data_IF_293382645841
#
_entry.id   IF_293382645841
#
_cell.length_a   1.000
_cell.length_b   1.000
_cell.length_c   1.000
_cell.angle_alpha   90.00
_cell.angle_beta   90.00
_cell.angle_gamma   90.00
#
_symmetry.space_group_name_H-M   'P 1'
#
loop_
_entity.id
_entity.type
_entity.pdbx_description
1 polymer ?
#
# COMPACT_ATOMS: atom_id res chain seq x y z
N UNK A 1 12.45 24.24 -1.86
CA UNK A 1 10.93 24.13 -1.62
C UNK A 1 11.05 22.91 -0.63
N UNK A 2 10.57 22.67 0.30
CA UNK A 2 10.34 21.29 0.83
C UNK A 2 8.73 21.07 1.12
N UNK A 3 8.82 20.21 -0.17
CA UNK A 3 7.26 19.50 -0.10
C UNK A 3 7.04 19.23 1.38
N UNK A 4 5.77 19.22 1.51
CA UNK A 4 5.37 19.22 3.01
C UNK A 4 5.37 16.84 2.89
N UNK A 5 5.71 16.48 3.79
CA UNK A 5 5.55 15.15 4.02
C UNK A 5 4.24 14.78 3.81
N UNK A 6 3.88 14.23 2.93
CA UNK A 6 2.31 14.05 2.24
C UNK A 6 1.63 13.24 3.35
N UNK A 7 0.69 13.08 3.73
CA UNK A 7 0.34 12.57 4.61
C UNK A 7 0.03 11.11 4.97
N UNK A 8 0.61 10.26 5.01
CA UNK A 8 0.99 8.97 4.76
C UNK A 8 -0.26 8.57 5.62
N UNK A 9 -1.59 7.39 5.12
CA UNK A 9 -2.29 6.89 6.63
C UNK A 9 -1.78 5.25 6.39
N UNK A 10 -2.10 5.29 7.55
CA UNK A 10 -1.73 3.88 8.12
C UNK A 10 -3.24 3.37 8.75
N UNK A 11 -3.40 1.47 8.43
CA UNK A 11 -4.77 1.36 8.89
C UNK A 11 -4.76 -0.07 9.61
N UNK A 12 -5.48 -0.31 10.65
CA UNK A 12 -5.05 -1.58 11.34
C UNK A 12 -6.51 -2.47 10.51
N UNK A 13 -6.48 -3.73 9.80
CA UNK A 13 -7.54 -3.95 9.43
C UNK A 13 -7.12 -5.84 9.41
N UNK A 14 -8.29 -6.56 10.19
CA UNK A 14 -8.05 -7.86 10.58
C UNK A 14 -6.79 -8.55 11.39
N UNK A 15 -6.25 -7.85 11.88
CA UNK A 15 -5.07 -8.09 12.57
C UNK A 15 -3.92 -8.04 11.46
N UNK A 16 -3.63 -6.84 10.58
CA UNK A 16 -2.63 -6.65 9.52
C UNK A 16 -2.76 -4.84 9.76
N UNK A 17 -1.45 -4.48 9.70
CA UNK A 17 -1.30 -3.15 9.06
C UNK A 17 -0.89 -2.69 7.91
N UNK A 18 -2.09 -2.22 7.24
CA UNK A 18 -2.12 -1.60 5.72
C UNK A 18 -1.20 -0.44 6.18
N UNK A 19 -0.10 0.10 5.42
CA UNK A 19 0.67 1.73 5.23
C UNK A 19 0.44 2.18 4.40
N UNK A 20 0.04 2.86 3.49
CA UNK A 20 -0.12 3.95 2.42
C UNK A 20 0.34 5.02 2.42
N UNK A 21 1.15 5.33 0.69
CA UNK A 21 1.90 6.69 1.31
C UNK A 21 1.83 7.25 -0.32
N UNK A 22 1.04 8.38 -0.78
CA UNK A 22 1.36 9.11 -1.76
C UNK A 22 2.68 9.30 -2.37
N UNK A 23 2.32 8.70 -3.60
CA UNK A 23 3.76 9.57 -4.24
C UNK A 23 3.82 10.10 -5.58
N UNK A 24 4.32 11.28 -5.45
CA UNK A 24 4.55 12.48 -7.18
C UNK A 24 4.52 11.67 -8.13
N UNK A 25 3.44 11.55 -8.99
CA UNK A 25 4.47 10.54 -10.65
C UNK A 25 5.05 11.37 -11.38
N UNK A 26 6.53 11.04 -11.69
CA UNK A 26 7.52 11.62 -12.35
C UNK A 26 7.08 12.24 -13.70
N UNK A 27 6.18 11.47 -14.04
CA UNK A 27 5.11 11.46 -15.69
C UNK A 27 4.14 12.29 -15.86
N UNK A 28 3.53 13.27 -14.82
CA UNK A 28 2.50 14.00 -15.18
C UNK A 28 2.90 14.35 -13.14
N UNK A 29 3.46 16.07 -13.50
CA UNK A 29 3.07 16.72 -12.32
C UNK A 29 2.06 17.28 -11.87
N UNK A 30 0.71 16.59 -12.34
CA UNK A 30 -0.58 16.84 -11.75
C UNK A 30 -1.19 15.30 -11.42
N UNK A 31 -0.22 14.08 -11.75
CA UNK A 31 -0.97 12.81 -11.14
C UNK A 31 -0.01 12.33 -10.07
N UNK A 32 -0.43 11.71 -9.28
CA UNK A 32 0.08 10.90 -8.07
C UNK A 32 -0.52 9.78 -7.67
N UNK A 33 0.39 8.82 -7.74
CA UNK A 33 0.52 7.13 -7.30
C UNK A 33 0.10 7.12 -5.87
N UNK A 34 0.08 5.81 -5.64
CA UNK A 34 0.21 5.42 -4.47
C UNK A 34 1.15 4.40 -4.41
N UNK A 35 1.68 4.30 -3.22
CA UNK A 35 2.90 2.98 -2.33
C UNK A 35 2.46 3.08 -1.07
N UNK A 36 2.12 1.29 -0.92
CA UNK A 36 1.64 0.69 -0.02
C UNK A 36 2.44 -0.57 0.44
N UNK A 37 2.07 -0.85 2.10
CA UNK A 37 2.24 -2.24 1.94
C UNK A 37 1.76 -2.77 3.41
N UNK A 38 1.21 -4.00 3.00
CA UNK A 38 0.66 -4.79 4.27
C UNK A 38 2.08 -5.41 5.49
N UNK A 39 1.35 -5.59 6.76
CA UNK A 39 2.41 -6.41 7.55
C UNK A 39 1.35 -6.23 8.40
N UNK A 40 2.10 -7.52 8.97
CA UNK A 40 1.42 -8.41 10.46
C UNK A 40 1.64 -7.51 11.73
N UNK A 41 1.22 -6.95 12.56
CA UNK A 41 1.21 -6.77 13.39
C UNK A 41 2.52 -7.44 14.40
N UNK A 42 3.47 -6.42 14.49
CA UNK A 42 5.25 -7.22 15.26
C UNK A 42 5.41 -8.01 14.51
N UNK A 43 5.30 -7.91 13.01
CA UNK A 43 6.58 -8.43 12.03
C UNK A 43 7.38 -7.29 11.78
N UNK A 44 8.22 -7.54 11.27
CA UNK A 44 9.45 -6.64 11.28
C UNK A 44 9.19 -6.31 9.14
N UNK A 45 9.17 -5.26 8.96
CA UNK A 45 8.75 -4.56 7.83
C UNK A 45 10.13 -4.44 6.72
N UNK A 46 11.15 -4.42 7.56
CA UNK A 46 12.13 -4.69 7.12
C UNK A 46 12.84 -5.82 6.42
N UNK A 47 12.35 -7.10 6.67
CA UNK A 47 12.72 -8.64 6.35
C UNK A 47 11.94 -9.13 5.77
N UNK A 48 12.31 -9.26 4.38
CA UNK A 48 11.90 -10.09 3.10
C UNK A 48 11.12 -11.23 3.42
N UNK A 49 9.29 -11.03 3.14
CA UNK A 49 8.63 -12.18 2.84
C UNK A 49 7.58 -11.51 4.75
N UNK A 50 7.94 -10.47 4.84
CA UNK A 50 7.14 -10.52 6.08
C UNK A 50 6.25 -9.11 5.71
N UNK A 51 5.87 -8.65 4.74
CA UNK A 51 5.81 -7.36 3.58
C UNK A 51 4.84 -7.74 2.73
N UNK A 52 3.88 -7.36 2.63
CA UNK A 52 3.47 -7.34 0.90
C UNK A 52 3.00 -6.21 0.25
N UNK A 53 4.11 -5.32 -0.50
CA UNK A 53 4.09 -4.21 -0.97
C UNK A 53 3.21 -4.44 -2.15
N UNK A 54 2.37 -3.33 -2.05
CA UNK A 54 1.70 -3.26 -3.38
C UNK A 54 1.67 -1.81 -3.77
N UNK A 55 1.38 -1.14 -5.35
CA UNK A 55 1.19 0.31 -5.57
C UNK A 55 0.48 0.42 -6.80
N UNK A 56 0.28 1.57 -6.95
CA UNK A 56 -0.40 1.83 -8.49
C UNK A 56 0.58 1.07 -9.35
N UNK A 57 -0.48 -0.02 -10.41
CA UNK A 57 0.45 0.06 -11.25
C UNK A 57 0.60 0.82 -12.48
N UNK A 58 1.94 1.27 -12.83
CA UNK A 58 2.13 2.67 -13.60
C UNK A 58 0.93 2.87 -14.86
N UNK A 59 0.49 2.77 -15.37
CA UNK A 59 -1.57 3.65 -15.77
C UNK A 59 -2.38 4.15 -14.61
N UNK A 60 -2.39 3.83 -13.85
CA UNK A 60 -3.33 4.38 -12.21
C UNK A 60 -2.32 5.50 -12.14
N UNK A 61 -3.28 6.32 -12.07
CA UNK A 61 -3.04 7.69 -11.42
C UNK A 61 -3.78 8.62 -10.85
N UNK A 62 -4.17 9.53 -9.78
CA UNK A 62 -4.80 9.97 -9.67
C UNK A 62 -5.06 11.57 -9.80
N UNK A 63 -5.50 12.53 -9.32
CA UNK A 63 -5.56 13.78 -9.57
C UNK A 63 -5.47 14.31 -8.23
N UNK A 64 -5.74 13.69 -6.89
CA UNK A 64 -5.80 14.38 -6.03
C UNK A 64 -4.49 12.71 -5.09
N UNK A 65 -4.13 13.36 -3.99
CA UNK A 65 -3.63 12.56 -2.77
C UNK A 65 -4.70 11.92 -1.91
N UNK A 66 -5.96 12.34 -2.21
CA UNK A 66 -6.78 11.45 -1.08
C UNK A 66 -7.63 10.64 -2.40
N UNK A 67 -7.84 10.70 -3.25
CA UNK A 67 -8.12 9.25 -4.12
C UNK A 67 -7.16 8.08 -4.37
N UNK A 68 -5.58 8.69 -4.54
CA UNK A 68 -4.81 7.59 -4.62
C UNK A 68 -5.16 6.95 -2.96
N UNK A 69 -4.64 7.54 -1.86
CA UNK A 69 -4.99 6.80 -0.64
C UNK A 69 -6.02 6.06 -0.49
N UNK A 70 -7.49 6.80 -0.75
CA UNK A 70 -8.49 5.81 -0.59
C UNK A 70 -8.20 4.84 -1.37
N UNK A 71 -8.27 4.38 -2.70
CA UNK A 71 -7.73 3.53 -3.41
C UNK A 71 -6.94 2.46 -3.04
N UNK A 72 -5.15 2.90 -2.39
CA UNK A 72 -4.93 2.66 -1.61
C UNK A 72 -4.87 1.43 -0.33
N UNK A 73 -6.44 2.05 0.38
CA UNK A 73 -6.61 0.76 1.56
C UNK A 73 -7.71 0.24 0.98
N UNK A 74 -8.63 0.46 -0.21
CA UNK A 74 -9.66 -0.10 -0.84
C UNK A 74 -8.20 -1.66 -1.33
N UNK A 75 -7.23 -1.30 -2.48
CA UNK A 75 -6.55 -2.49 -2.40
C UNK A 75 -5.71 -3.27 -1.04
N UNK A 76 -5.46 -2.53 -0.43
CA UNK A 76 -4.83 -2.71 1.12
C UNK A 76 -5.46 -4.14 1.82
N UNK A 77 -6.71 -3.84 1.77
CA UNK A 77 -8.17 -4.57 2.50
C UNK A 77 -8.53 -5.36 1.18
N UNK A 78 -8.75 -5.55 0.39
CA UNK A 78 -8.41 -7.00 -0.28
C UNK A 78 -7.47 -7.69 -0.45
N UNK A 79 -5.98 -7.36 -0.52
CA UNK A 79 -4.96 -7.96 0.06
C UNK A 79 -4.99 -8.82 0.99
N UNK A 80 -5.35 -8.09 2.28
CA UNK A 80 -5.84 -8.86 3.32
C UNK A 80 -7.13 -10.08 3.71
N UNK A 81 -8.04 -9.44 2.82
CA UNK A 81 -9.23 -10.35 2.84
C UNK A 81 -8.57 -11.36 2.05
N UNK A 82 -7.49 -11.19 0.65
CA UNK A 82 -7.01 -11.89 -0.24
C UNK A 82 -7.91 -12.56 -1.22
N UNK A 83 -8.75 -11.56 -1.68
CA UNK A 83 -10.01 -10.92 -2.93
C UNK A 83 -9.09 -10.37 -3.86
N UNK A 84 -7.81 -9.86 -3.72
CA UNK A 84 -6.67 -9.29 -4.51
C UNK A 84 -7.01 -10.23 -5.64
N UNK A 85 -6.97 -9.99 -6.83
CA UNK A 85 -6.46 -11.04 -7.98
C UNK A 85 -4.93 -11.21 -8.52
N UNK A 86 -3.92 -10.21 -8.00
CA UNK A 86 -3.03 -10.82 -7.97
C UNK A 86 -1.71 -10.57 -6.80
N UNK A 87 -2.04 -10.04 -5.53
CA UNK A 87 -1.70 -9.96 -4.49
C UNK A 87 -2.42 -10.62 -2.92
N UNK A 88 -1.60 -11.18 -2.07
CA UNK A 88 -2.61 -11.74 -0.99
C UNK A 88 -1.17 -12.23 0.55
N UNK A 89 -2.07 -11.59 1.45
CA UNK A 89 -1.17 -12.03 2.39
C UNK A 89 -1.16 -13.18 3.06
N UNK A 90 -1.96 -14.22 2.20
CA UNK A 90 -1.54 -15.83 2.20
C UNK A 90 -0.10 -16.14 1.68
N UNK A 91 0.10 -15.32 0.69
CA UNK A 91 1.90 -15.33 0.37
C UNK A 91 2.60 -15.57 1.51
N UNK A 92 2.44 -14.50 2.78
CA UNK A 92 2.99 -13.83 3.98
C UNK A 92 3.07 -15.49 5.12
N UNK A 93 1.70 -15.75 5.23
CA UNK A 93 1.81 -16.97 6.00
C UNK A 93 2.30 -18.35 5.57
N UNK A 94 2.29 -18.63 3.81
CA UNK A 94 2.60 -19.89 3.41
C UNK A 94 4.22 -20.25 3.45
N UNK A 95 5.01 -18.64 3.61
CA UNK A 95 6.46 -19.01 3.77
C UNK A 95 6.61 -18.77 5.10
N UNK A 96 6.50 -18.78 5.99
CA UNK A 96 6.98 -18.99 7.40
C UNK A 96 6.66 -20.16 8.06
N UNK A 97 8.06 -21.04 7.13
CA UNK A 97 8.40 -22.09 8.27
C UNK A 97 10.03 -22.67 8.35
#
# INVERSE_FOLDING_TARGET
MFEPPLPSRQIDYEGFEIHVSPTPTHTDANRYAYAGYVCHPGADPRLPGHTVPFHADGEESFRSVDEALDEAVSIGRSIVDGTHPDLSVLSLVTHGY
#
